data_IF_957881944575
#
_entry.id   IF_957881944575
#
_cell.length_a   1.000
_cell.length_b   1.000
_cell.length_c   1.000
_cell.angle_alpha   90.00
_cell.angle_beta   90.00
_cell.angle_gamma   90.00
#
_symmetry.space_group_name_H-M   'P 1'
#
loop_
_entity.id
_entity.type
_entity.pdbx_description
1 polymer ?
#
# COMPACT_ATOMS: atom_id res chain seq x y z
N UNK A 1 7.28 -8.09 -12.64
CA UNK A 1 7.05 -7.47 -10.92
C UNK A 1 7.46 -5.87 -11.55
N UNK A 2 6.83 -5.38 -10.97
CA UNK A 2 6.92 -4.51 -11.38
C UNK A 2 7.39 -3.19 -9.83
N UNK A 3 8.33 -2.93 -9.92
CA UNK A 3 8.58 -1.54 -8.89
C UNK A 3 7.47 -0.20 -8.88
N UNK A 4 6.39 -0.48 -7.85
CA UNK A 4 6.23 1.02 -7.90
C UNK A 4 6.36 1.73 -6.94
N UNK A 5 6.08 3.20 -7.10
CA UNK A 5 6.43 4.18 -5.91
C UNK A 5 5.34 4.10 -5.21
N UNK A 6 6.12 4.06 -3.48
CA UNK A 6 4.87 4.54 -2.36
C UNK A 6 4.79 6.08 -2.52
N UNK A 7 3.33 5.79 -2.50
CA UNK A 7 3.16 7.75 -2.67
C UNK A 7 3.35 8.33 -1.32
N UNK A 8 3.33 7.42 -0.19
CA UNK A 8 3.40 8.21 1.22
C UNK A 8 4.95 8.51 1.56
N UNK A 9 5.82 7.63 1.20
CA UNK A 9 7.33 7.76 1.51
C UNK A 9 8.47 7.77 0.27
N UNK A 10 7.71 8.12 -0.77
CA UNK A 10 8.67 8.41 -2.38
C UNK A 10 9.40 7.28 -2.44
N UNK A 11 9.53 5.64 -1.26
CA UNK A 11 10.57 4.69 -2.02
C UNK A 11 9.91 3.85 -3.23
N UNK A 12 10.34 3.06 -3.68
CA UNK A 12 10.01 2.04 -4.77
C UNK A 12 9.87 0.53 -3.40
N UNK A 13 8.56 -0.21 -4.24
CA UNK A 13 8.07 -1.24 -3.34
C UNK A 13 7.72 -1.78 -4.52
N UNK A 14 7.75 -3.42 -4.06
CA UNK A 14 7.29 -4.12 -5.08
C UNK A 14 5.58 -4.05 -4.99
N UNK A 15 4.79 -3.97 -6.60
CA UNK A 15 3.89 -4.07 -6.47
C UNK A 15 2.90 -5.17 -5.91
N UNK A 16 3.01 -6.13 -5.89
CA UNK A 16 2.62 -7.31 -5.00
C UNK A 16 2.92 -7.02 -3.51
N UNK A 17 3.54 -5.73 -3.21
CA UNK A 17 3.73 -5.71 -1.36
C UNK A 17 2.23 -5.67 -0.95
N UNK A 18 1.80 -6.35 0.52
CA UNK A 18 0.75 -5.57 1.34
C UNK A 18 1.08 -4.03 1.95
N UNK A 19 1.87 -4.17 2.17
CA UNK A 19 2.42 -2.36 2.97
C UNK A 19 3.94 -2.39 2.45
N UNK A 20 4.09 -1.24 2.76
CA UNK A 20 5.46 -0.47 2.38
C UNK A 20 6.30 -0.98 3.32
N UNK A 21 7.69 -1.81 3.28
CA UNK A 21 8.40 -2.02 4.05
C UNK A 21 9.11 -1.39 4.54
N UNK A 22 9.24 0.29 4.36
CA UNK A 22 10.03 1.33 4.94
C UNK A 22 9.18 2.17 5.62
N UNK A 23 7.76 2.37 5.27
CA UNK A 23 7.52 3.23 6.03
C UNK A 23 5.56 2.32 6.82
N UNK A 24 5.60 1.14 6.44
CA UNK A 24 4.36 0.81 6.97
C UNK A 24 3.06 0.89 6.09
N UNK A 25 3.31 1.75 5.41
CA UNK A 25 1.93 2.12 4.49
C UNK A 25 1.09 0.94 3.65
N UNK A 26 0.21 1.00 3.41
CA UNK A 26 -0.43 -0.12 2.64
C UNK A 26 -0.45 0.08 1.23
N UNK A 27 0.18 -0.53 0.41
CA UNK A 27 0.27 -0.47 -0.84
C UNK A 27 -0.52 -0.49 -2.28
N UNK A 28 -1.26 -2.12 -1.50
CA UNK A 28 -2.08 -2.27 -2.30
C UNK A 28 -4.06 -2.03 -1.76
N UNK A 29 -4.23 -0.59 -1.73
CA UNK A 29 -5.51 -0.02 -0.93
C UNK A 29 -6.10 0.58 -2.26
N UNK A 30 -6.10 -0.48 -3.23
CA UNK A 30 -7.52 -1.11 -3.98
C UNK A 30 -8.56 -1.08 -3.24
N UNK A 31 -9.91 -0.04 -2.53
CA UNK A 31 -10.53 0.02 -1.94
C UNK A 31 -11.59 -1.20 -1.44
N UNK A 32 -11.65 -1.28 0.36
CA UNK A 32 -12.83 -2.06 0.87
C UNK A 32 -13.03 -0.32 2.03
N UNK A 33 -13.42 0.44 1.87
CA UNK A 33 -14.36 1.35 2.56
C UNK A 33 -15.60 0.92 2.93
N UNK A 34 -15.57 -0.24 3.77
CA UNK A 34 -16.55 -0.56 4.90
C UNK A 34 -16.81 -1.70 5.55
N UNK A 35 -15.84 -0.97 6.61
CA UNK A 35 -15.70 -1.21 8.42
C UNK A 35 -17.65 -0.13 8.90
N UNK A 36 -18.91 -0.58 8.55
CA UNK A 36 -19.71 -0.25 9.28
C UNK A 36 -19.81 -1.24 10.00
N UNK A 37 -19.60 -1.15 11.49
CA UNK A 37 -20.22 -1.95 12.33
C UNK A 37 -20.58 -0.51 13.35
N UNK A 38 -21.32 -0.09 13.81
CA UNK A 38 -22.49 -0.26 14.32
C UNK A 38 -21.95 0.17 16.25
#
# INVERSE_FOLDING_TARGET
>A
MALITCKECGKEVSDQAANCPNCGAPINQAVNKKHCKH
#
